data_IF_554400841181
#
_entry.id   IF_554400841181
#
_cell.length_a   1.000
_cell.length_b   1.000
_cell.length_c   1.000
_cell.angle_alpha   90.00
_cell.angle_beta   90.00
_cell.angle_gamma   90.00
#
_symmetry.space_group_name_H-M   'P 1'
#
loop_
_entity.id
_entity.type
_entity.pdbx_description
1 polymer ?
#
# COMPACT_ATOMS: atom_id res chain seq x y z
N UNK A 1 1.81 6.72 -28.09
CA UNK A 1 2.03 6.03 -26.49
C UNK A 1 3.93 5.49 -26.42
N UNK A 2 4.10 6.43 -27.31
CA UNK A 2 5.77 6.16 -27.36
C UNK A 2 6.76 6.73 -26.14
N UNK A 3 6.52 7.25 -25.12
CA UNK A 3 7.18 8.49 -24.29
C UNK A 3 7.19 8.13 -22.81
N UNK A 4 6.87 6.39 -22.62
CA UNK A 4 6.58 5.99 -21.10
C UNK A 4 8.13 5.60 -20.49
N UNK A 5 9.15 5.39 -21.35
CA UNK A 5 10.08 4.90 -21.01
C UNK A 5 11.49 6.64 -21.03
N UNK A 6 10.53 7.78 -21.57
CA UNK A 6 11.57 8.64 -21.54
C UNK A 6 11.63 9.71 -20.34
N UNK A 7 12.88 9.59 -19.71
CA UNK A 7 12.73 10.53 -18.61
C UNK A 7 12.30 11.99 -18.75
N UNK A 8 12.20 12.43 -19.28
CA UNK A 8 11.77 13.91 -19.74
C UNK A 8 9.93 13.58 -19.94
N UNK A 9 9.49 12.54 -19.79
CA UNK A 9 8.10 12.76 -19.80
C UNK A 9 7.54 12.80 -18.34
N UNK A 10 8.29 11.89 -17.39
CA UNK A 10 8.48 12.05 -15.86
C UNK A 10 8.71 13.18 -15.26
N UNK A 11 9.99 13.58 -15.34
CA UNK A 11 10.14 15.28 -14.65
C UNK A 11 9.56 16.21 -15.42
N UNK A 12 8.42 15.98 -16.65
CA UNK A 12 8.09 17.22 -17.20
C UNK A 12 7.25 17.56 -16.12
N UNK A 13 7.39 19.02 -15.43
CA UNK A 13 6.70 20.19 -14.57
C UNK A 13 5.84 20.50 -15.34
N UNK A 14 5.41 20.44 -16.71
CA UNK A 14 3.89 20.87 -16.75
C UNK A 14 3.37 19.63 -17.82
N UNK A 15 3.28 18.48 -17.55
CA UNK A 15 2.32 17.32 -17.63
C UNK A 15 0.81 18.29 -18.00
N UNK A 16 0.64 18.13 -19.45
CA UNK A 16 -0.80 18.76 -19.75
C UNK A 16 -1.54 17.65 -19.23
N UNK A 17 -3.14 18.22 -19.41
CA UNK A 17 -3.79 17.62 -18.86
C UNK A 17 -4.01 15.86 -18.56
N UNK A 18 -4.50 15.18 -17.63
CA UNK A 18 -4.69 13.76 -17.76
C UNK A 18 -5.51 13.12 -19.05
N UNK A 19 -5.46 12.37 -19.68
CA UNK A 19 -5.66 11.63 -20.96
C UNK A 19 -7.02 11.20 -19.97
N UNK A 20 -8.15 11.21 -20.36
CA UNK A 20 -9.47 10.23 -19.98
C UNK A 20 -8.97 9.58 -19.10
N UNK A 21 -8.59 8.15 -20.06
CA UNK A 21 -8.29 6.94 -19.55
C UNK A 21 -7.20 6.89 -18.07
N UNK A 22 -6.45 7.93 -17.82
CA UNK A 22 -5.75 7.70 -16.60
C UNK A 22 -6.10 8.33 -15.37
N UNK A 23 -7.85 8.72 -15.45
CA UNK A 23 -9.02 9.36 -14.35
C UNK A 23 -9.59 8.08 -14.44
N UNK A 24 -9.91 6.71 -15.64
CA UNK A 24 -10.71 5.78 -15.28
C UNK A 24 -9.14 4.81 -14.76
N UNK A 25 -7.69 4.64 -14.73
CA UNK A 25 -6.81 4.22 -14.35
C UNK A 25 -6.66 4.21 -12.67
N UNK A 26 -6.77 5.53 -12.45
CA UNK A 26 -6.61 5.65 -10.99
C UNK A 26 -7.70 5.64 -9.92
N UNK A 27 -9.38 6.10 -11.01
CA UNK A 27 -10.23 5.11 -10.00
C UNK A 27 -10.32 3.86 -10.13
N UNK A 28 -9.96 3.06 -11.03
CA UNK A 28 -9.94 1.26 -10.62
C UNK A 28 -8.75 1.52 -9.73
N UNK A 29 -7.81 1.97 -9.46
CA UNK A 29 -6.97 2.13 -8.49
C UNK A 29 -7.11 2.07 -6.89
N UNK A 30 -7.84 3.24 -6.67
CA UNK A 30 -8.84 3.34 -5.51
C UNK A 30 -9.55 2.61 -5.05
N UNK A 31 -10.49 2.08 -5.94
CA UNK A 31 -11.44 1.20 -5.84
C UNK A 31 -10.84 -0.26 -5.08
N UNK A 32 -9.70 -0.58 -5.92
CA UNK A 32 -9.14 -1.88 -5.88
C UNK A 32 -8.46 -1.85 -4.23
N UNK A 33 -7.78 -0.41 -3.65
CA UNK A 33 -7.38 -0.41 -2.37
C UNK A 33 -8.82 -0.26 -1.55
N UNK A 34 -9.89 0.37 -1.73
CA UNK A 34 -11.11 0.21 -0.54
C UNK A 34 -11.33 -1.08 -0.66
N UNK A 35 -11.63 -2.24 -1.73
CA UNK A 35 -11.81 -3.23 -1.70
C UNK A 35 -11.14 -4.41 -1.14
N UNK A 36 -9.01 -3.91 -1.14
CA UNK A 36 -7.92 -4.44 -0.32
C UNK A 36 -8.12 -3.78 1.27
N UNK A 37 -8.51 -2.81 1.79
CA UNK A 37 -9.30 -2.59 3.20
C UNK A 37 -10.41 -3.50 3.91
N UNK A 38 -10.93 -3.45 3.50
CA UNK A 38 -12.92 -4.10 3.18
C UNK A 38 -12.00 -6.10 3.76
N UNK A 39 -11.06 -6.31 2.57
CA UNK A 39 -11.32 -7.53 2.96
C UNK A 39 -10.17 -7.80 4.06
N UNK A 40 -8.94 -6.91 4.63
CA UNK A 40 -7.81 -7.15 5.68
C UNK A 40 -9.07 -6.60 7.45
N UNK A 41 -10.23 -5.76 7.02
CA UNK A 41 -10.28 -5.92 8.23
C UNK A 41 -11.53 -7.11 8.58
N UNK A 42 -11.63 -7.96 7.38
CA UNK A 42 -12.62 -9.06 7.71
C UNK A 42 -11.76 -10.06 7.92
N UNK A 43 -10.96 -10.28 7.31
CA UNK A 43 -9.62 -10.90 7.67
C UNK A 43 -8.74 -10.94 9.30
N UNK A 44 -8.96 -9.72 9.90
CA UNK A 44 -8.15 -9.55 10.90
C UNK A 44 -9.22 -9.71 12.22
N UNK A 45 -10.40 -9.76 11.93
CA UNK A 45 -11.90 -10.22 12.67
C UNK A 45 -11.66 -11.61 12.94
N UNK A 46 -11.54 -12.41 12.37
CA UNK A 46 -11.31 -13.95 12.62
C UNK A 46 -10.38 -14.16 13.93
N UNK A 47 -10.94 -14.78 15.20
CA UNK A 47 -10.41 -15.70 16.19
C UNK A 47 -9.15 -16.58 15.76
N UNK A 48 -8.06 -16.30 16.50
CA UNK A 48 -7.05 -17.34 16.16
C UNK A 48 -6.50 -16.58 15.34
N UNK A 49 -6.18 -15.75 14.97
CA UNK A 49 -5.57 -15.04 13.56
C UNK A 49 -3.68 -14.93 14.02
N UNK A 50 -2.96 -15.62 13.90
CA UNK A 50 -1.32 -15.84 14.36
C UNK A 50 -0.95 -14.55 13.49
N UNK A 51 -1.37 -14.12 12.11
CA UNK A 51 -1.52 -13.26 11.43
C UNK A 51 -1.48 -11.55 11.78
N UNK A 52 -2.39 -11.55 12.82
CA UNK A 52 -2.99 -10.18 13.22
C UNK A 52 -2.18 -9.03 12.93
N UNK A 53 -0.67 -9.31 13.57
CA UNK A 53 0.46 -8.15 13.22
C UNK A 53 0.15 -7.47 11.67
N UNK A 54 0.66 -8.62 10.78
CA UNK A 54 0.63 -8.35 9.08
C UNK A 54 -0.49 -7.89 8.85
N UNK A 55 -1.87 -8.38 9.13
CA UNK A 55 -3.27 -7.94 8.59
C UNK A 55 -3.40 -6.49 9.23
N UNK A 56 -3.01 -5.97 10.16
CA UNK A 56 -2.85 -4.43 10.39
C UNK A 56 -1.96 -4.18 10.04
N UNK A 57 -0.82 -4.26 9.48
CA UNK A 57 0.38 -3.68 8.92
C UNK A 57 0.05 -3.83 6.82
N UNK A 58 -0.55 -4.56 6.44
CA UNK A 58 -0.74 -4.23 5.27
C UNK A 58 -2.55 -3.94 4.91
N UNK A 59 -3.14 -3.36 6.44
CA UNK A 59 -4.23 -2.63 6.21
C UNK A 59 -3.98 -1.02 6.42
N UNK A 60 -2.60 -0.74 6.96
CA UNK A 60 -2.02 0.44 7.21
C UNK A 60 -1.45 0.78 6.09
N UNK A 61 -0.93 0.01 5.31
CA UNK A 61 -0.16 0.28 4.31
C UNK A 61 -1.57 0.53 2.94
N UNK A 62 -2.72 -0.34 3.08
CA UNK A 62 -3.66 0.16 2.10
C UNK A 62 -4.46 1.84 1.98
N UNK A 63 -4.45 1.92 3.68
CA UNK A 63 -4.82 3.27 3.93
C UNK A 63 -4.03 4.14 3.74
N UNK A 64 -2.94 4.60 4.07
CA UNK A 64 -1.64 4.99 3.83
C UNK A 64 -1.80 5.48 2.00
N UNK A 65 -1.73 3.80 1.17
CA UNK A 65 -2.04 4.27 -0.16
C UNK A 65 -3.14 4.88 -0.47
N UNK A 66 -4.27 4.46 -0.17
CA UNK A 66 -5.77 5.02 -0.59
C UNK A 66 -5.47 6.74 -0.54
N UNK A 67 -5.14 7.20 0.74
CA UNK A 67 -4.90 8.47 1.26
C UNK A 67 -3.58 9.47 0.37
N UNK A 68 -2.80 8.49 0.06
CA UNK A 68 -1.43 9.42 -1.22
C UNK A 68 -2.40 9.33 -2.52
N UNK A 69 -2.80 8.53 -2.98
CA UNK A 69 -3.61 8.08 -4.00
C UNK A 69 -4.88 9.17 -3.91
N UNK A 70 -5.31 9.35 -3.20
CA UNK A 70 -6.03 10.51 -3.34
C UNK A 70 -5.61 11.88 -3.59
N UNK A 71 -4.72 12.41 -2.63
CA UNK A 71 -4.05 13.35 -2.65
C UNK A 71 -3.00 13.72 -3.99
N UNK A 72 -2.39 12.23 -4.59
CA UNK A 72 -1.39 12.81 -6.18
C UNK A 72 -3.29 13.38 -7.23
N UNK A 73 -4.31 12.35 -6.99
CA UNK A 73 -5.69 12.99 -7.65
C UNK A 73 -5.31 14.28 -7.70
N UNK A 74 -6.21 14.89 -6.37
CA UNK A 74 -6.30 16.34 -6.09
C UNK A 74 -5.22 17.41 -6.45
N UNK A 75 -3.76 16.88 -6.51
CA UNK A 75 -3.05 17.87 -6.83
C UNK A 75 -2.51 17.88 -8.39
N UNK A 76 -2.91 17.15 -8.97
CA UNK A 76 -3.15 16.96 -10.31
C UNK A 76 -3.93 17.28 -11.04
N UNK A 77 -5.32 17.56 -10.41
CA UNK A 77 -6.62 18.72 -10.53
C UNK A 77 -6.01 19.82 -10.18
N UNK A 78 -5.58 20.71 -9.36
CA UNK A 78 -5.22 22.17 -9.31
C UNK A 78 -3.95 22.76 -10.19
N UNK A 79 -3.58 21.35 -10.60
CA UNK A 79 -2.38 21.66 -11.90
C UNK A 79 -0.88 22.68 -11.27
N UNK A 80 -1.37 22.25 -9.97
CA UNK A 80 0.12 22.91 -9.07
C UNK A 80 1.51 22.42 -9.51
N UNK A 81 2.40 23.28 -9.48
CA UNK A 81 3.60 23.80 -11.07
C UNK A 81 4.78 22.49 -10.42
N UNK A 82 4.44 22.04 -8.63
CA UNK A 82 5.70 21.16 -8.28
C UNK A 82 5.11 20.01 -7.96
N UNK A 83 3.50 19.80 -7.71
CA UNK A 83 3.13 18.93 -6.95
C UNK A 83 1.93 17.93 -7.57
N UNK A 84 1.36 18.41 -9.03
CA UNK A 84 0.98 17.66 -10.43
C UNK A 84 1.96 16.93 -10.93
N UNK A 85 3.09 17.12 -10.87
CA UNK A 85 4.65 16.65 -11.61
C UNK A 85 4.45 15.04 -11.13
N UNK A 86 4.05 14.65 -12.43
CA UNK A 86 4.35 13.07 -12.48
C UNK A 86 5.78 12.34 -11.76
N UNK A 87 6.28 12.83 -11.33
CA UNK A 87 8.00 11.95 -10.80
C UNK A 87 7.01 11.67 -9.23
N UNK A 88 6.10 12.48 -8.80
CA UNK A 88 5.44 11.88 -7.51
C UNK A 88 4.84 10.70 -7.26
N UNK A 89 4.15 10.13 -8.85
CA UNK A 89 4.06 8.79 -9.00
C UNK A 89 4.83 8.07 -8.85
N UNK A 90 6.21 7.93 -9.52
CA UNK A 90 7.12 7.32 -9.38
C UNK A 90 7.84 6.86 -8.09
N UNK A 91 7.98 8.26 -7.30
CA UNK A 91 8.26 8.29 -6.06
C UNK A 91 7.48 7.44 -5.01
N UNK A 92 6.15 7.21 -4.95
CA UNK A 92 5.49 6.43 -4.34
C UNK A 92 5.43 4.98 -4.96
N UNK A 93 5.51 5.07 -6.46
CA UNK A 93 5.24 3.62 -6.72
C UNK A 93 6.92 2.76 -5.91
N UNK A 94 8.01 3.30 -5.81
CA UNK A 94 8.93 3.19 -5.06
C UNK A 94 8.86 3.28 -3.47
N UNK A 95 8.22 3.89 -3.44
CA UNK A 95 7.96 3.85 -1.36
C UNK A 95 7.25 2.82 -1.36
N UNK A 96 5.91 2.33 -2.27
CA UNK A 96 4.97 1.07 -1.69
C UNK A 96 6.03 0.19 -2.07
N UNK A 97 7.13 0.12 -2.94
CA UNK A 97 7.49 -1.01 -3.01
C UNK A 97 8.66 -1.90 -2.06
N UNK A 98 8.92 -0.49 -1.55
CA UNK A 98 10.16 -0.93 -0.37
C UNK A 98 9.28 -1.47 0.92
N UNK A 99 8.19 -0.25 1.24
CA UNK A 99 7.10 -0.79 2.23
C UNK A 99 6.70 -2.25 2.03
N UNK A 100 6.31 -2.57 0.95
CA UNK A 100 5.74 -4.02 1.04
C UNK A 100 7.35 -4.84 1.05
N UNK A 101 8.26 -5.13 0.89
CA UNK A 101 9.24 -5.72 1.11
C UNK A 101 9.53 -5.90 2.41
N UNK A 102 9.45 -4.32 3.43
CA UNK A 102 9.53 -4.95 4.58
C UNK A 102 8.98 -5.80 5.34
N UNK A 103 7.20 -5.53 4.77
CA UNK A 103 6.16 -6.26 5.13
C UNK A 103 6.17 -7.97 4.98
N UNK A 104 6.98 -8.12 3.69
CA UNK A 104 7.29 -9.88 3.29
C UNK A 104 8.62 -10.38 4.10
N UNK A 105 9.00 -9.85 4.41
CA UNK A 105 10.73 -9.90 5.23
C UNK A 105 9.86 -10.38 6.59
N UNK A 106 9.12 -9.43 6.98
CA UNK A 106 8.26 -9.58 8.69
C UNK A 106 7.48 -10.82 8.23
N UNK A 107 6.66 -11.49 7.38
CA UNK A 107 5.83 -12.64 7.09
C UNK A 107 6.67 -13.63 7.33
N UNK A 108 7.96 -13.54 6.54
CA UNK A 108 9.21 -14.85 6.67
C UNK A 108 9.44 -14.95 8.00
N UNK A 109 9.51 -14.37 8.94
CA UNK A 109 9.79 -14.30 10.15
C UNK A 109 8.91 -14.21 11.43
N UNK A 110 7.55 -15.45 11.34
CA UNK A 110 6.70 -15.58 11.74
C UNK A 110 6.58 -16.56 11.86
N UNK A 111 6.40 -18.18 11.46
CA UNK A 111 7.57 -18.94 11.49
C UNK A 111 7.66 -19.51 13.52
N UNK A 112 8.97 -18.42 13.65
CA UNK A 112 9.70 -18.59 14.81
C UNK A 112 8.40 -17.75 16.07
N UNK A 113 8.03 -16.96 15.47
CA UNK A 113 7.01 -16.10 16.04
C UNK A 113 5.88 -17.48 16.55
N UNK A 114 5.15 -18.29 15.86
CA UNK A 114 4.46 -19.46 16.13
C UNK A 114 4.83 -20.43 16.99
N UNK A 115 6.37 -20.61 16.72
CA UNK A 115 6.65 -21.43 17.94
C UNK A 115 7.12 -20.99 19.54
N UNK A 116 7.55 -20.03 19.16
CA UNK A 116 7.21 -18.97 20.48
C UNK A 116 5.97 -19.14 21.33
N UNK A 117 4.68 -18.50 20.65
CA UNK A 117 3.29 -18.52 21.27
C UNK A 117 2.67 -19.94 21.69
N UNK A 118 3.22 -21.12 20.97
CA UNK A 118 3.19 -22.26 21.44
C UNK A 118 3.79 -22.61 22.44
N UNK A 119 4.70 -22.37 22.70
CA UNK A 119 5.75 -22.86 24.30
C UNK A 119 5.11 -21.97 25.05
N UNK A 120 4.82 -20.84 24.84
CA UNK A 120 4.35 -19.46 26.05
C UNK A 120 2.91 -20.59 26.23
N UNK A 121 1.99 -21.01 25.47
CA UNK A 121 0.94 -21.68 25.60
C UNK A 121 0.53 -22.93 26.48
N UNK A 122 1.90 -23.33 26.11
CA UNK A 122 1.97 -24.82 26.96
C UNK A 122 2.63 -24.75 28.12
N UNK A 123 3.36 -23.83 28.47
CA UNK A 123 3.78 -22.89 30.02
C UNK A 123 2.86 -22.30 30.52
N UNK A 124 1.84 -21.97 29.79
CA UNK A 124 0.70 -21.62 31.20
C UNK A 124 -0.10 -22.57 31.43
N UNK A 125 -0.29 -23.34 30.73
CA UNK A 125 -0.82 -24.45 30.74
C UNK A 125 -0.71 -25.47 32.01
N UNK A 126 0.66 -25.45 32.52
CA UNK A 126 1.58 -25.31 33.87
C UNK A 126 1.52 -24.74 34.80
N UNK A 127 0.82 -23.61 34.90
CA UNK A 127 0.89 -22.55 35.95
C UNK A 127 -0.22 -22.64 35.87
N UNK A 128 -0.50 -22.40 37.55
CA UNK A 128 -2.26 -22.18 37.72
C UNK A 128 -2.36 -21.10 37.96
#
# INVERSE_FOLDING_TARGET
MSNLLNLSYWFNMRPGDLHPNGYVFFGIFILAFIVLIVLFQIVRKRPNNVYFKIWRGLNSFAITNLIIALFLMFFESETLYLLGARFWLLLWLVSMAVWLYFILIHLKKIPEIKEQFKKEQEYKKYIP
#
